data_IF_142154822162
#
_entry.id   IF_142154822162
#
_cell.length_a   1.000
_cell.length_b   1.000
_cell.length_c   1.000
_cell.angle_alpha   90.00
_cell.angle_beta   90.00
_cell.angle_gamma   90.00
#
_symmetry.space_group_name_H-M   'P 1'
#
loop_
_entity.id
_entity.type
_entity.pdbx_description
1 polymer ?
#
# COMPACT_ATOMS: atom_id res chain seq x y z
N UNK A 1 39.65 -36.19 56.09
CA UNK A 1 39.68 -35.82 54.60
C UNK A 1 39.30 -34.55 54.20
N UNK A 2 39.94 -34.20 53.45
CA UNK A 2 39.59 -32.73 52.58
C UNK A 2 38.74 -32.21 51.87
N UNK A 3 37.91 -31.05 51.70
CA UNK A 3 37.50 -30.19 50.94
C UNK A 3 36.46 -30.31 49.80
N UNK A 4 35.31 -30.13 49.78
CA UNK A 4 34.88 -29.43 48.95
C UNK A 4 34.08 -29.11 47.43
N UNK A 5 32.88 -28.54 46.85
CA UNK A 5 32.36 -27.66 47.00
C UNK A 5 31.30 -27.64 45.62
N UNK A 6 30.31 -27.18 45.90
CA UNK A 6 29.37 -26.41 44.74
C UNK A 6 28.69 -27.43 43.60
N UNK A 7 27.42 -27.10 43.25
CA UNK A 7 26.67 -26.37 42.70
C UNK A 7 25.51 -26.62 42.65
N UNK A 8 24.99 -25.75 42.89
CA UNK A 8 24.05 -24.53 42.45
C UNK A 8 22.52 -25.03 41.78
N UNK A 9 21.76 -24.27 42.65
CA UNK A 9 20.17 -24.41 42.04
C UNK A 9 20.06 -23.81 40.80
N UNK A 10 18.86 -24.23 40.14
CA UNK A 10 17.93 -23.35 39.20
C UNK A 10 16.55 -23.96 39.21
N UNK A 11 15.52 -23.27 39.00
CA UNK A 11 14.37 -23.57 38.91
C UNK A 11 13.98 -23.99 37.75
N UNK A 12 13.57 -25.30 37.09
CA UNK A 12 12.66 -25.77 35.98
C UNK A 12 11.29 -24.76 36.12
N UNK A 13 11.34 -23.24 35.88
CA UNK A 13 10.12 -23.06 35.02
C UNK A 13 10.19 -22.90 33.65
N UNK A 14 9.31 -24.21 33.31
CA UNK A 14 9.02 -24.43 32.10
C UNK A 14 7.77 -23.19 32.12
N UNK A 15 8.29 -21.57 32.22
CA UNK A 15 6.82 -20.84 31.35
C UNK A 15 7.25 -20.86 30.05
N UNK A 16 6.65 -21.68 29.56
CA UNK A 16 5.90 -21.45 28.39
C UNK A 16 6.17 -20.17 27.77
N UNK A 17 6.94 -19.69 27.12
CA UNK A 17 7.05 -18.61 26.70
C UNK A 17 6.13 -19.18 25.28
N UNK A 18 4.51 -18.75 24.92
CA UNK A 18 4.24 -18.15 24.15
C UNK A 18 5.31 -17.16 23.35
N UNK A 19 5.72 -17.22 22.43
CA UNK A 19 6.04 -16.18 21.80
C UNK A 19 4.44 -15.48 21.24
N UNK A 20 4.03 -14.92 22.04
CA UNK A 20 3.18 -13.53 21.96
C UNK A 20 3.95 -12.35 21.09
N UNK A 21 4.39 -13.03 19.53
CA UNK A 21 5.41 -11.98 18.74
C UNK A 21 4.67 -11.98 17.60
N UNK A 22 4.15 -10.99 17.34
CA UNK A 22 3.53 -10.16 16.17
C UNK A 22 3.05 -11.20 15.31
N UNK A 23 1.65 -10.91 15.12
CA UNK A 23 1.13 -11.17 13.89
C UNK A 23 1.65 -10.24 12.18
N UNK A 24 2.46 -10.77 12.19
CA UNK A 24 3.22 -10.31 10.64
C UNK A 24 2.95 -11.20 9.59
N UNK A 25 3.20 -10.90 8.64
CA UNK A 25 3.13 -12.03 7.28
C UNK A 25 4.04 -12.68 7.19
N UNK A 26 4.08 -14.05 7.50
CA UNK A 26 5.14 -15.13 7.35
C UNK A 26 6.01 -14.94 5.74
N UNK A 27 7.61 -14.80 6.05
CA UNK A 27 8.36 -14.43 5.16
C UNK A 27 8.07 -14.99 4.16
N UNK A 28 7.39 -16.72 3.79
CA UNK A 28 6.98 -17.31 2.77
C UNK A 28 6.18 -16.07 1.85
N UNK A 29 5.25 -15.64 2.46
CA UNK A 29 4.64 -14.77 2.33
C UNK A 29 4.87 -13.40 1.65
N UNK A 30 6.24 -13.38 1.44
CA UNK A 30 7.05 -11.84 1.14
C UNK A 30 7.62 -12.02 0.20
N UNK A 31 8.20 -10.81 -0.46
CA UNK A 31 9.13 -10.78 -1.74
C UNK A 31 9.88 -9.68 -1.89
N UNK A 32 11.08 -9.80 -2.05
CA UNK A 32 11.36 -8.21 -2.26
C UNK A 32 12.32 -7.91 -3.24
N UNK A 33 12.10 -7.15 -4.59
CA UNK A 33 13.06 -6.84 -5.40
C UNK A 33 13.91 -5.31 -5.83
N UNK A 34 15.37 -5.93 -5.53
CA UNK A 34 15.86 -4.15 -5.81
C UNK A 34 16.53 -4.45 -6.99
N UNK A 35 16.11 -3.03 -8.00
CA UNK A 35 16.71 -2.80 -9.70
C UNK A 35 17.65 -1.95 -9.22
N UNK A 36 18.74 -1.85 -9.82
CA UNK A 36 19.94 -0.40 -10.31
C UNK A 36 19.17 -0.16 -11.20
N UNK A 37 19.53 1.20 -11.57
CA UNK A 37 19.15 1.90 -12.51
C UNK A 37 19.77 1.90 -13.55
N UNK A 38 21.85 1.76 -13.34
CA UNK A 38 22.19 2.26 -14.32
C UNK A 38 22.81 0.83 -14.46
N UNK A 39 23.03 0.36 -14.45
CA UNK A 39 23.79 -0.91 -14.67
C UNK A 39 22.07 -2.37 -14.75
N UNK A 40 21.22 -2.26 -14.49
CA UNK A 40 19.96 -3.27 -14.91
C UNK A 40 20.26 -4.10 -13.56
N UNK A 41 21.22 -4.31 -12.73
CA UNK A 41 21.22 -5.65 -12.04
C UNK A 41 20.53 -5.48 -11.03
N UNK A 42 19.95 -7.05 -10.42
CA UNK A 42 18.70 -7.32 -10.11
C UNK A 42 18.90 -7.55 -8.46
N UNK A 43 18.72 -7.64 -7.34
CA UNK A 43 18.62 -8.65 -5.89
C UNK A 43 17.00 -8.97 -5.83
N UNK A 44 16.83 -9.88 -5.71
CA UNK A 44 15.78 -10.62 -5.38
C UNK A 44 16.01 -11.51 -4.42
N UNK A 45 14.66 -11.81 -3.46
CA UNK A 45 14.58 -12.47 -2.30
C UNK A 45 13.25 -13.21 -2.58
N UNK A 46 13.03 -14.68 -2.64
CA UNK A 46 11.92 -15.18 -2.89
C UNK A 46 10.98 -14.87 -3.73
N UNK A 47 12.18 -15.04 -4.79
CA UNK A 47 11.46 -14.98 -6.28
C UNK A 47 10.79 -16.11 -6.71
N UNK A 48 10.03 -16.56 -6.18
CA UNK A 48 8.83 -17.76 -6.88
C UNK A 48 7.61 -16.83 -6.54
N UNK A 49 7.98 -16.16 -5.46
CA UNK A 49 6.52 -14.93 -4.94
C UNK A 49 6.45 -13.75 -5.73
N UNK A 50 7.67 -13.70 -6.13
CA UNK A 50 7.88 -12.21 -6.96
C UNK A 50 6.82 -12.37 -7.98
N UNK A 51 6.52 -13.45 -9.27
CA UNK A 51 6.28 -12.94 -10.29
C UNK A 51 4.20 -12.91 -10.07
N UNK A 52 4.01 -13.32 -8.61
CA UNK A 52 2.34 -13.39 -8.45
C UNK A 52 1.87 -12.07 -8.27
N UNK A 53 0.77 -11.75 -9.06
CA UNK A 53 -0.04 -10.63 -8.33
C UNK A 53 -0.91 -10.26 -7.84
N UNK A 54 -0.76 -9.14 -7.52
CA UNK A 54 -1.53 -8.66 -5.85
C UNK A 54 -2.35 -7.34 -5.95
N UNK A 55 -3.68 -6.96 -4.99
CA UNK A 55 -3.91 -5.68 -5.32
C UNK A 55 -2.83 -4.53 -5.08
N UNK A 56 -2.79 -3.63 -5.85
CA UNK A 56 -1.73 -2.19 -5.77
C UNK A 56 -2.46 -1.63 -4.36
N UNK A 57 -2.95 -1.62 -4.09
CA UNK A 57 -3.87 -0.84 -3.11
C UNK A 57 -3.12 0.62 -2.87
N UNK A 58 -2.96 1.46 -2.01
CA UNK A 58 -2.62 2.42 -2.30
C UNK A 58 -1.16 3.13 -2.76
N UNK A 59 -0.29 1.76 -3.50
CA UNK A 59 0.44 2.23 -3.94
C UNK A 59 0.46 2.82 -5.62
N UNK A 60 -1.16 2.25 -5.87
CA UNK A 60 -1.78 3.31 -7.03
C UNK A 60 -2.08 4.71 -7.33
N UNK A 61 -2.12 5.10 -5.84
CA UNK A 61 -2.06 6.41 -5.77
C UNK A 61 -0.87 7.13 -7.04
N UNK A 62 -0.04 6.44 -7.47
CA UNK A 62 1.06 6.69 -8.11
C UNK A 62 0.85 6.80 -9.61
N UNK A 63 0.22 6.08 -10.21
CA UNK A 63 -0.41 6.10 -11.44
C UNK A 63 -2.02 6.59 -11.51
N UNK A 64 -2.37 6.99 -10.11
CA UNK A 64 -3.59 8.05 -10.39
C UNK A 64 -3.43 9.33 -10.31
N UNK A 65 -2.37 9.79 -9.58
CA UNK A 65 -1.52 11.19 -9.53
C UNK A 65 -1.24 11.30 -11.12
N UNK A 66 -0.51 10.66 -11.70
CA UNK A 66 0.34 10.76 -12.81
C UNK A 66 -0.81 10.97 -13.79
N UNK A 67 -1.49 10.18 -13.96
CA UNK A 67 -3.39 10.18 -14.97
C UNK A 67 -3.66 11.63 -15.00
N UNK A 68 -3.91 11.73 -13.41
CA UNK A 68 -4.49 13.23 -13.24
C UNK A 68 -4.58 14.22 -13.67
N UNK A 69 -2.78 14.14 -13.64
CA UNK A 69 -1.61 15.44 -14.16
C UNK A 69 -2.13 15.62 -15.86
N UNK A 70 -1.55 14.41 -15.97
CA UNK A 70 -1.37 14.42 -17.87
C UNK A 70 -2.48 14.84 -18.48
N UNK A 71 -4.15 14.17 -17.91
CA UNK A 71 -4.95 14.60 -18.29
C UNK A 71 -5.26 16.06 -17.97
N UNK A 72 -4.63 16.75 -17.12
CA UNK A 72 -5.45 17.57 -16.76
C UNK A 72 -6.69 18.19 -15.88
N UNK A 73 -7.00 17.12 -15.35
CA UNK A 73 -8.17 16.56 -14.13
C UNK A 73 -7.35 17.75 -12.91
N UNK A 74 -5.89 17.81 -12.32
CA UNK A 74 -5.43 18.65 -11.46
C UNK A 74 -4.77 19.12 -12.30
N UNK A 75 -3.75 20.25 -11.63
CA UNK A 75 -2.34 20.72 -12.28
C UNK A 75 -1.61 21.08 -10.67
N UNK A 76 -0.63 21.24 -10.70
CA UNK A 76 0.31 21.58 -9.42
C UNK A 76 -0.06 23.00 -8.69
N UNK A 77 -0.36 23.49 -9.48
CA UNK A 77 -1.39 25.29 -8.76
C UNK A 77 -2.78 24.30 -8.63
N UNK A 78 -3.37 23.67 -8.92
CA UNK A 78 -4.61 23.45 -9.18
C UNK A 78 -5.54 21.64 -8.84
N UNK A 79 -4.95 21.50 -7.57
CA UNK A 79 -5.01 20.15 -7.02
C UNK A 79 -5.72 20.23 -5.64
N UNK A 80 -5.88 20.89 -5.04
CA UNK A 80 -7.00 21.09 -3.78
C UNK A 80 -8.25 20.28 -3.89
N UNK A 81 -8.98 19.50 -3.08
CA UNK A 81 -9.91 19.22 -2.75
C UNK A 81 -10.44 18.97 -1.58
N UNK A 82 -11.85 19.72 -1.50
CA UNK A 82 -12.44 19.83 0.10
C UNK A 82 -12.98 18.66 0.43
N UNK A 83 -12.78 18.49 1.91
CA UNK A 83 -13.24 17.13 2.02
C UNK A 83 -15.19 17.37 3.17
N UNK A 84 -15.36 16.92 2.58
CA UNK A 84 -17.22 16.18 2.72
C UNK A 84 -17.45 15.18 3.66
N UNK A 85 -18.13 15.51 5.12
CA UNK A 85 -18.85 14.39 5.61
C UNK A 85 -20.13 13.83 5.08
N UNK A 86 -20.41 14.53 4.57
CA UNK A 86 -21.99 13.95 3.31
C UNK A 86 -21.36 13.18 2.37
N UNK A 87 -20.15 13.10 1.42
CA UNK A 87 -19.63 12.45 0.10
C UNK A 87 -18.39 11.51 0.88
N UNK A 88 -17.69 11.66 1.88
CA UNK A 88 -16.98 10.61 2.87
C UNK A 88 -16.53 10.92 4.00
N UNK A 89 -17.70 10.18 4.31
CA UNK A 89 -18.44 10.53 5.93
C UNK A 89 -16.86 10.15 7.10
N UNK A 90 -16.38 10.63 7.81
CA UNK A 90 -15.49 10.23 8.67
C UNK A 90 -15.72 9.26 9.18
N UNK A 91 -14.56 8.11 9.24
CA UNK A 91 -14.87 6.89 9.75
C UNK A 91 -14.23 6.89 11.43
N UNK A 92 -14.60 6.44 12.38
CA UNK A 92 -13.79 6.32 13.48
C UNK A 92 -11.96 5.68 13.34
N UNK A 93 -11.86 4.75 12.33
CA UNK A 93 -10.74 4.11 11.90
C UNK A 93 -9.93 4.96 10.79
N UNK A 94 -10.26 6.22 10.30
CA UNK A 94 -9.78 6.86 9.87
C UNK A 94 -8.69 7.86 10.33
N UNK A 95 -6.95 7.53 9.94
CA UNK A 95 -6.00 8.58 9.97
C UNK A 95 -6.53 10.25 10.42
N UNK A 96 -5.37 10.67 11.27
CA UNK A 96 -5.66 12.35 11.80
C UNK A 96 -5.11 12.36 10.43
N UNK A 97 -6.09 14.10 10.21
CA UNK A 97 -5.80 14.69 9.11
C UNK A 97 -6.35 14.03 7.63
N UNK A 98 -7.34 13.38 7.61
CA UNK A 98 -7.94 12.77 7.04
C UNK A 98 -9.09 13.66 6.45
N UNK A 99 -9.88 13.99 7.65
CA UNK A 99 -11.10 14.66 7.94
C UNK A 99 -11.34 16.30 7.83
N UNK A 100 -10.03 16.50 6.46
CA UNK A 100 -9.60 18.11 5.94
C UNK A 100 -9.42 18.54 4.72
N UNK A 101 -9.55 19.64 4.18
CA UNK A 101 -8.75 19.90 2.58
C UNK A 101 -7.94 19.07 2.65
N UNK A 102 -7.42 18.37 1.48
CA UNK A 102 -6.12 18.28 0.83
C UNK A 102 -5.84 18.69 -0.18
N UNK A 103 -4.60 18.49 -0.22
CA UNK A 103 -3.73 19.27 -2.21
C UNK A 103 -3.09 17.49 -2.11
N UNK A 104 -2.39 17.34 -3.85
CA UNK A 104 -2.09 16.25 -4.37
C UNK A 104 -0.87 15.36 -2.80
N UNK A 105 -0.08 16.39 -2.81
CA UNK A 105 1.26 16.34 -2.12
C UNK A 105 0.65 16.26 -0.32
N UNK A 106 0.01 16.40 0.19
CA UNK A 106 -0.22 15.77 1.83
C UNK A 106 -1.41 14.76 2.06
N UNK A 107 -2.28 14.36 0.30
CA UNK A 107 -2.71 13.72 0.37
C UNK A 107 -2.18 12.40 0.01
N UNK A 108 -1.25 12.29 -0.97
CA UNK A 108 0.23 11.36 -1.26
C UNK A 108 0.76 10.70 0.38
N UNK A 109 0.88 11.97 0.78
CA UNK A 109 2.09 11.86 2.32
C UNK A 109 1.19 10.92 3.08
N UNK A 110 -0.09 11.52 3.40
CA UNK A 110 -0.82 10.78 4.22
C UNK A 110 -1.66 9.53 3.89
N UNK A 111 -1.55 9.15 2.58
CA UNK A 111 -2.69 8.26 1.38
C UNK A 111 -3.88 8.00 1.73
N UNK A 112 -4.31 9.81 1.64
CA UNK A 112 -6.09 10.04 2.04
C UNK A 112 -6.60 9.53 0.76
N UNK A 113 -6.96 8.01 1.06
CA UNK A 113 -8.27 7.30 0.43
C UNK A 113 -8.94 8.67 -0.60
N UNK A 114 -9.73 8.87 -0.11
CA UNK A 114 -11.16 9.82 -0.46
C UNK A 114 -10.23 10.73 -1.48
N UNK A 115 -9.44 11.77 -1.51
CA UNK A 115 -8.70 12.04 -2.27
C UNK A 115 -8.75 11.76 -3.71
N UNK A 116 -8.02 10.32 -3.68
CA UNK A 116 -7.59 9.58 -5.26
C UNK A 116 -9.04 8.97 -5.34
N UNK A 117 -10.11 8.86 -4.83
CA UNK A 117 -11.47 8.44 -4.86
C UNK A 117 -11.75 9.41 -6.42
N UNK A 118 -12.14 10.45 -5.38
CA UNK A 118 -12.39 11.79 -6.08
C UNK A 118 -11.62 12.02 -7.19
N UNK A 119 -10.41 11.99 -7.35
CA UNK A 119 -10.05 12.18 -8.43
C UNK A 119 -9.82 11.24 -9.57
N UNK A 120 -10.30 10.40 -9.28
CA UNK A 120 -10.57 8.82 -10.38
C UNK A 120 -12.10 8.76 -10.64
N UNK A 121 -12.78 9.50 -9.90
CA UNK A 121 -13.94 9.81 -10.61
C UNK A 121 -14.24 10.64 -11.28
N UNK A 122 -13.60 11.77 -11.10
CA UNK A 122 -13.42 13.11 -12.33
C UNK A 122 -12.19 12.39 -13.40
N UNK A 123 -11.74 11.59 -13.51
CA UNK A 123 -10.92 11.31 -14.51
C UNK A 123 -11.70 10.24 -15.45
N UNK A 124 -12.84 9.65 -14.62
CA UNK A 124 -13.21 8.49 -15.31
C UNK A 124 -13.18 7.19 -15.47
N UNK A 125 -13.39 6.07 -15.65
CA UNK A 125 -12.95 4.54 -16.21
C UNK A 125 -12.29 4.50 -17.77
N UNK A 126 -12.87 5.03 -18.59
CA UNK A 126 -12.29 4.94 -20.14
C UNK A 126 -10.84 5.76 -20.24
N UNK A 127 -10.74 6.40 -19.06
CA UNK A 127 -9.54 7.07 -19.68
C UNK A 127 -8.15 6.53 -18.26
N UNK A 128 -8.98 6.09 -17.57
CA UNK A 128 -8.06 4.90 -16.85
C UNK A 128 -7.81 3.65 -17.46
N UNK A 129 -8.35 3.08 -18.12
CA UNK A 129 -8.71 1.62 -19.14
C UNK A 129 -7.54 1.73 -20.01
N UNK A 130 -7.35 3.05 -20.90
CA UNK A 130 -6.48 3.16 -22.19
C UNK A 130 -5.35 3.65 -21.14
N UNK A 131 -4.84 4.30 -20.26
CA UNK A 131 -3.73 4.76 -19.23
C UNK A 131 -3.06 3.39 -19.04
N UNK A 132 -4.05 2.07 -18.08
CA UNK A 132 -3.50 0.92 -17.50
C UNK A 132 -3.13 -0.32 -18.63
N UNK A 133 -3.69 0.22 -19.84
CA UNK A 133 -3.04 -0.56 -21.22
C UNK A 133 -1.75 -0.08 -21.45
N UNK A 134 -1.60 1.08 -21.51
CA UNK A 134 -0.43 2.26 -22.09
C UNK A 134 0.62 1.61 -21.35
N UNK A 135 0.45 1.72 -19.68
CA UNK A 135 1.50 1.04 -18.55
C UNK A 135 1.83 0.02 -18.47
N UNK A 136 1.21 -1.00 -19.11
CA UNK A 136 1.50 -2.47 -19.39
C UNK A 136 1.14 -2.81 -17.77
N UNK A 137 0.15 -1.84 -16.79
CA UNK A 137 0.13 -2.09 -15.56
C UNK A 137 -0.58 -3.37 -15.12
N UNK A 138 -0.11 -4.68 -14.62
CA UNK A 138 -0.37 -5.72 -14.27
C UNK A 138 -1.79 -6.41 -15.27
N UNK A 139 -2.94 -6.45 -14.37
CA UNK A 139 -3.98 -7.28 -15.60
C UNK A 139 -4.93 -6.13 -15.64
N UNK A 140 -4.41 -5.04 -15.48
CA UNK A 140 -5.56 -4.30 -16.31
C UNK A 140 -7.21 -3.89 -16.02
N UNK A 141 -7.21 -4.69 -15.18
CA UNK A 141 -9.01 -5.03 -14.76
C UNK A 141 -9.32 -3.85 -14.01
N UNK A 142 -10.48 -3.27 -14.24
CA UNK A 142 -11.27 -2.32 -13.88
C UNK A 142 -12.44 -2.10 -13.53
N UNK A 143 -12.76 -3.64 -13.70
CA UNK A 143 -14.39 -4.10 -13.10
C UNK A 143 -14.71 -3.82 -11.50
N UNK A 144 -13.94 -3.59 -10.84
CA UNK A 144 -14.30 -3.29 -9.72
C UNK A 144 -14.83 -2.07 -9.39
N UNK A 145 -14.73 -0.85 -10.42
CA UNK A 145 -15.81 0.76 -10.00
C UNK A 145 -14.77 1.82 -10.18
N UNK A 146 -14.90 2.73 -10.57
CA UNK A 146 -14.12 3.69 -11.16
C UNK A 146 -13.16 4.22 -10.38
N UNK A 147 -13.93 4.41 -8.60
CA UNK A 147 -12.68 4.58 -7.71
C UNK A 147 -12.57 3.37 -6.73
N UNK A 148 -12.84 2.20 -6.86
CA UNK A 148 -12.51 1.18 -6.15
C UNK A 148 -11.35 -0.19 -6.76
N UNK A 149 -11.60 0.14 -8.03
CA UNK A 149 -10.86 -0.74 -8.78
C UNK A 149 -9.07 -1.48 -8.13
N UNK A 150 -8.59 -0.34 -7.46
CA UNK A 150 -7.07 -0.52 -7.47
C UNK A 150 -7.60 -0.95 -5.48
N UNK A 151 -8.41 -0.88 -5.09
CA UNK A 151 -8.50 -1.26 -3.30
C UNK A 151 -9.33 -2.56 -2.87
N UNK A 152 -9.95 -3.76 -3.72
CA UNK A 152 -10.28 -4.61 -3.98
C UNK A 152 -9.21 -5.35 -4.90
N UNK A 153 -10.04 -6.82 -4.98
CA UNK A 153 -9.23 -7.32 -6.17
C UNK A 153 -9.17 -7.35 -7.70
N UNK A 154 -9.83 -6.52 -8.02
CA UNK A 154 -10.22 -6.32 -9.38
C UNK A 154 -8.55 -6.18 -10.34
N UNK A 155 -7.94 -5.04 -9.84
CA UNK A 155 -6.50 -4.80 -10.49
C UNK A 155 -5.72 -5.45 -9.65
N UNK A 156 -4.94 -6.26 -10.42
CA UNK A 156 -3.74 -6.99 -9.57
C UNK A 156 -2.17 -6.34 -10.99
N UNK A 157 -1.12 -6.48 -9.74
CA UNK A 157 -0.12 -5.98 -10.40
C UNK A 157 1.28 -7.07 -9.70
#
# INVERSE_FOLDING_TARGET
>A
MRLSSRWSLLPMLLLCVQPLLAGGIAPQDRTMLVRELNSGEQWQWNSARAPSRYSPCSTFKIPNALIGLENGTISLQRNERGYSFIVDPNQPWWPEGWAMKQNLRDALRRSTVWYFQGLARAVGLPTYQRWLRHFRYGNENTTGGVDQFWLGDSLRI
#
